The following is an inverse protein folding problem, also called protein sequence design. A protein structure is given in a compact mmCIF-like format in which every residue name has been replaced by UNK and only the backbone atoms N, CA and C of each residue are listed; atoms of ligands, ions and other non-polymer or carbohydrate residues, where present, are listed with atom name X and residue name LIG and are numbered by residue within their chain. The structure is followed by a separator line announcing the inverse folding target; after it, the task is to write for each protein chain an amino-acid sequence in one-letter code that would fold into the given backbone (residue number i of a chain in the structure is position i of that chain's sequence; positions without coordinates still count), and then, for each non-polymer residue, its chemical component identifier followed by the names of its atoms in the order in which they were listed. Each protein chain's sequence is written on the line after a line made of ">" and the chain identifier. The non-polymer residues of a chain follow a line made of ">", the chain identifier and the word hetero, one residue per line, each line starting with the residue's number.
data_IF_019582463878
#
_entry.id   IF_019582463878
#
_cell.length_a   1.000
_cell.length_b   1.000
_cell.length_c   1.000
_cell.angle_alpha   90.00
_cell.angle_beta   90.00
_cell.angle_gamma   90.00
#
_symmetry.space_group_name_H-M   'P 1'
#
loop_
_entity.id
_entity.type
_entity.pdbx_description
1 polymer ?
#
# COMPACT_ATOMS: atom_id res chain seq x y z
N UNK A 1 14.40 8.73 9.01
CA UNK A 1 12.85 8.26 9.50
C UNK A 1 12.41 7.70 8.31
N UNK A 2 12.10 6.13 9.06
CA UNK A 2 11.21 5.23 8.09
C UNK A 2 9.22 5.12 8.59
N UNK A 3 8.72 4.45 7.69
CA UNK A 3 7.61 4.55 8.05
C UNK A 3 7.43 3.43 8.78
N UNK A 4 8.31 2.11 9.27
CA UNK A 4 8.15 1.89 10.81
C UNK A 4 8.68 2.48 11.89
N UNK A 5 8.76 3.84 12.05
CA UNK A 5 8.80 4.34 13.09
C UNK A 5 7.92 5.21 13.44
N UNK A 6 6.82 4.84 12.44
CA UNK A 6 5.71 5.70 12.89
C UNK A 6 4.35 4.72 13.36
N UNK A 7 5.19 3.47 14.12
CA UNK A 7 3.92 2.49 14.37
C UNK A 7 4.79 1.49 15.79
N UNK A 8 3.85 1.79 16.68
CA UNK A 8 4.21 0.78 18.15
C UNK A 8 4.52 -0.49 17.89
N UNK A 9 5.85 -0.88 18.21
CA UNK A 9 6.24 -2.10 17.70
C UNK A 9 5.14 -3.21 18.28
N UNK A 10 4.93 -2.71 19.73
CA UNK A 10 4.11 -3.62 20.85
C UNK A 10 3.03 -3.93 20.27
N UNK A 11 2.01 -3.15 20.10
CA UNK A 11 0.78 -2.84 19.80
C UNK A 11 0.15 -2.85 18.32
N UNK A 12 1.06 -2.60 17.26
CA UNK A 12 1.20 -2.92 15.92
C UNK A 12 0.22 -1.72 15.75
N UNK A 13 -0.11 -0.16 16.27
CA UNK A 13 -1.06 0.73 16.37
C UNK A 13 -0.30 1.82 15.61
N UNK A 14 -0.95 2.64 14.93
CA UNK A 14 -0.47 3.94 14.85
C UNK A 14 0.06 4.78 15.58
N UNK A 15 1.47 5.36 15.81
CA UNK A 15 2.13 6.45 16.96
C UNK A 15 1.26 7.63 16.37
N UNK A 16 0.06 8.16 16.77
CA UNK A 16 -0.98 9.60 16.67
C UNK A 16 0.13 10.55 16.61
N UNK A 17 0.64 10.94 18.18
CA UNK A 17 1.37 12.28 18.65
C UNK A 17 2.43 11.55 17.61
N UNK A 18 3.44 11.34 17.02
CA UNK A 18 4.34 11.47 16.09
C UNK A 18 4.01 11.71 14.89
N UNK A 19 2.75 11.50 14.58
CA UNK A 19 2.23 11.43 12.98
C UNK A 19 1.50 12.85 13.10
N UNK A 20 0.77 13.81 13.72
CA UNK A 20 0.34 13.92 13.87
C UNK A 20 1.41 15.70 14.14
N UNK A 21 2.56 15.27 14.72
CA UNK A 21 3.56 16.37 15.22
C UNK A 21 4.19 16.32 13.61
N UNK A 22 4.47 15.60 12.78
CA UNK A 22 5.39 15.40 11.38
C UNK A 22 4.37 15.87 10.05
N UNK A 23 3.33 15.51 10.03
CA UNK A 23 2.50 15.65 9.00
C UNK A 23 1.43 17.05 9.02
N UNK A 24 0.83 17.38 7.76
CA UNK A 24 -0.02 18.24 7.86
C UNK A 24 -1.25 17.81 8.12
N UNK A 25 -2.31 18.04 9.30
CA UNK A 25 -3.45 18.24 9.52
C UNK A 25 -4.38 17.07 8.59
N UNK A 26 -4.29 17.28 7.32
CA UNK A 26 -5.28 16.32 6.29
C UNK A 26 -4.61 14.91 6.20
N UNK A 27 -3.01 14.83 5.57
CA UNK A 27 -1.89 14.05 5.68
C UNK A 27 -2.36 13.22 6.76
N UNK A 28 -2.22 13.44 8.07
CA UNK A 28 -1.77 12.67 9.19
C UNK A 28 -3.26 12.15 9.38
N UNK A 29 -4.79 12.88 9.09
CA UNK A 29 -6.00 11.95 8.88
C UNK A 29 -5.65 10.83 8.14
N UNK A 30 -5.77 10.75 6.78
CA UNK A 30 -5.39 10.17 5.97
C UNK A 30 -4.37 8.83 6.13
N UNK A 31 -3.29 9.08 6.78
CA UNK A 31 -2.04 7.89 7.19
C UNK A 31 -2.92 7.34 8.36
N UNK A 32 -3.34 8.09 9.57
CA UNK A 32 -4.47 6.83 10.62
C UNK A 32 -5.68 6.40 10.00
N UNK A 33 -5.87 6.64 8.83
CA UNK A 33 -7.23 5.83 8.34
C UNK A 33 -7.10 4.61 7.74
N UNK A 34 -5.36 4.53 7.25
CA UNK A 34 -4.80 2.82 6.68
C UNK A 34 -4.72 2.28 7.88
N UNK A 35 -5.91 0.96 7.40
CA UNK A 35 -5.32 -0.11 8.52
C UNK A 35 -4.21 -0.66 8.54
N UNK A 36 -3.42 -0.97 9.72
CA UNK A 36 -2.04 -1.92 10.16
C UNK A 36 -2.27 -3.18 9.46
N UNK A 37 -1.51 -4.00 9.28
CA UNK A 37 -1.48 -5.61 9.27
C UNK A 37 -1.63 -6.00 10.96
N UNK A 38 -2.51 -6.97 11.24
CA UNK A 38 -2.44 -7.42 12.51
C UNK A 38 -0.77 -8.23 13.11
N UNK A 39 -0.55 -8.89 12.29
CA UNK A 39 0.64 -9.96 11.98
C UNK A 39 1.74 -9.29 11.19
N UNK A 40 3.09 -9.03 11.79
CA UNK A 40 4.15 -8.61 11.19
C UNK A 40 4.67 -9.22 10.54
N UNK A 41 4.73 -9.06 9.20
CA UNK A 41 5.37 -9.20 7.96
C UNK A 41 7.02 -8.07 7.65
N UNK A 42 7.64 -8.50 7.21
CA UNK A 42 8.44 -8.08 6.44
C UNK A 42 8.47 -8.02 5.35
N UNK A 43 9.22 -6.54 5.14
CA UNK A 43 8.49 -5.63 4.11
C UNK A 43 9.56 -6.28 2.40
N UNK A 44 8.21 -6.97 1.37
CA UNK A 44 8.99 -7.49 0.33
C UNK A 44 8.11 -6.73 -0.96
N UNK A 45 9.24 -7.09 -2.18
CA UNK A 45 8.90 -6.17 -3.45
C UNK A 45 7.55 -6.93 -4.38
N UNK A 46 6.68 -6.42 -3.96
CA UNK A 46 5.01 -6.89 -4.57
C UNK A 46 5.44 -5.89 -5.71
N UNK A 47 6.48 -5.80 -6.40
CA UNK A 47 6.00 -5.36 -7.64
C UNK A 47 6.75 -5.61 -8.55
N UNK A 48 6.52 -7.06 -9.64
CA UNK A 48 7.13 -7.35 -10.73
C UNK A 48 7.72 -6.65 -11.79
N UNK A 49 9.04 -7.20 -12.26
CA UNK A 49 9.41 -6.36 -13.12
C UNK A 49 8.39 -6.63 -14.79
N UNK A 50 8.86 -5.95 -15.37
CA UNK A 50 8.13 -6.08 -16.80
C UNK A 50 8.94 -6.54 -17.81
N UNK A 51 8.38 -7.21 -18.82
CA UNK A 51 9.25 -8.39 -19.80
C UNK A 51 9.71 -7.35 -20.58
N UNK A 52 9.57 -5.95 -20.94
CA UNK A 52 9.94 -4.70 -22.23
C UNK A 52 11.41 -4.15 -20.61
N UNK A 53 11.48 -4.23 -19.46
CA UNK A 53 12.53 -3.78 -18.72
C UNK A 53 12.03 -2.38 -18.56
N UNK A 54 11.24 -1.36 -18.89
CA UNK A 54 10.41 -0.16 -18.63
C UNK A 54 9.15 -0.14 -17.35
N UNK A 55 9.15 0.19 -16.33
CA UNK A 55 7.94 -0.15 -15.49
C UNK A 55 7.34 0.84 -15.45
N UNK A 56 5.73 1.02 -15.71
CA UNK A 56 4.97 2.26 -15.53
C UNK A 56 3.92 1.79 -14.72
N UNK A 57 3.24 2.65 -14.45
CA UNK A 57 2.06 2.77 -13.63
C UNK A 57 1.23 1.72 -14.10
N UNK A 58 0.95 1.48 -15.39
CA UNK A 58 0.10 0.37 -15.58
C UNK A 58 0.63 -1.00 -15.07
N UNK A 59 2.23 -1.15 -15.47
CA UNK A 59 2.62 -2.24 -14.86
C UNK A 59 2.62 -2.69 -13.51
N UNK A 60 2.36 -1.78 -12.48
CA UNK A 60 2.27 -1.57 -11.12
C UNK A 60 1.29 -2.65 -11.18
N UNK A 61 -0.09 -2.04 -11.67
CA UNK A 61 -1.24 -2.67 -11.46
C UNK A 61 -1.57 -4.42 -12.04
N UNK A 62 -0.15 -4.34 -12.64
CA UNK A 62 -0.51 -5.85 -13.26
C UNK A 62 -0.08 -6.84 -12.07
N UNK A 63 -0.95 -7.05 -11.27
CA UNK A 63 -0.51 -7.67 -10.16
C UNK A 63 -0.65 -9.72 -10.86
N UNK A 64 -0.37 -10.45 -9.86
CA UNK A 64 -0.39 -11.88 -10.67
C UNK A 64 -1.35 -12.43 -9.64
N UNK A 65 -2.56 -13.04 -10.07
CA UNK A 65 -3.72 -13.05 -9.79
C UNK A 65 -2.96 -14.35 -8.66
N UNK A 66 -1.83 -15.14 -8.44
CA UNK A 66 -0.91 -16.28 -8.34
C UNK A 66 -0.28 -15.65 -6.72
N UNK A 67 -0.14 -14.57 -6.48
CA UNK A 67 0.27 -14.29 -5.19
C UNK A 67 -0.63 -13.97 -3.94
N UNK A 68 -2.20 -13.58 -4.68
CA UNK A 68 -3.38 -13.65 -4.02
C UNK A 68 -4.12 -13.88 -4.10
N UNK A 69 -4.44 -15.28 -3.10
CA UNK A 69 -5.16 -15.97 -3.11
C UNK A 69 -6.67 -16.00 -2.81
N UNK A 70 -6.84 -14.30 -2.51
CA UNK A 70 -8.68 -13.65 -2.45
C UNK A 70 -9.20 -13.07 -3.85
N UNK A 71 -10.15 -13.61 -4.34
CA UNK A 71 -11.04 -13.22 -5.47
C UNK A 71 -11.24 -11.88 -5.00
N UNK A 72 -11.36 -11.27 -3.57
CA UNK A 72 -11.89 -9.87 -3.59
C UNK A 72 -11.16 -8.73 -4.42
N UNK A 73 -9.72 -8.80 -4.67
CA UNK A 73 -8.95 -7.90 -5.33
C UNK A 73 -8.97 -8.03 -6.43
N UNK A 74 -9.40 -8.96 -7.65
CA UNK A 74 -10.31 -8.50 -8.78
C UNK A 74 -10.89 -7.94 -8.97
N UNK A 75 -11.95 -7.63 -8.10
CA UNK A 75 -13.47 -6.81 -7.79
C UNK A 75 -12.52 -5.61 -7.48
N UNK A 76 -11.34 -5.07 -7.17
CA UNK A 76 -10.84 -4.09 -6.79
C UNK A 76 -9.96 -3.41 -8.26
N UNK A 77 -9.31 -4.65 -8.79
CA UNK A 77 -8.54 -4.22 -9.86
C UNK A 77 -9.46 -3.41 -11.03
N UNK A 78 -10.82 -4.48 -10.91
CA UNK A 78 -11.44 -3.98 -11.88
C UNK A 78 -12.37 -2.62 -11.83
N UNK A 79 -12.36 -2.21 -10.66
CA UNK A 79 -13.14 -0.81 -10.34
C UNK A 79 -12.29 0.11 -10.63
N UNK A 80 -10.78 -0.20 -10.38
CA UNK A 80 -9.73 1.23 -10.49
C UNK A 80 -9.31 1.49 -12.55
N UNK A 81 -9.58 -0.30 -12.61
CA UNK A 81 -8.63 -0.25 -14.24
C UNK A 81 -9.16 0.70 -15.39
N UNK A 82 -10.37 1.27 -15.08
CA UNK A 82 -11.32 1.93 -16.36
C UNK A 82 -10.12 3.24 -16.28
N UNK A 83 -9.85 4.16 -14.63
CA UNK A 83 -9.21 5.13 -14.33
C UNK A 83 -7.39 5.17 -15.05
N UNK A 84 -6.88 3.69 -14.97
CA UNK A 84 -5.54 3.51 -15.13
C UNK A 84 -5.16 3.41 -16.71
N UNK A 85 -6.75 2.82 -17.83
CA UNK A 85 -6.67 2.99 -19.41
C UNK A 85 -6.81 3.62 -20.13
N UNK A 86 -7.11 5.29 -19.43
CA UNK A 86 -6.62 6.49 -20.17
C UNK A 86 -5.27 7.16 -19.61
N UNK A 87 -4.51 6.52 -18.87
CA UNK A 87 -3.03 7.58 -18.70
C UNK A 87 -2.39 6.78 -19.80
#
# INVERSE_FOLDING_TARGET
>A
MMVADFIVKKSRLWNEELIRSTFSMTDAKHILSIPLARIPQDDFLVWKGEASGEYFVRSAYKMPLQLLGDPTYLQQQTKYMPFYKKL
#
